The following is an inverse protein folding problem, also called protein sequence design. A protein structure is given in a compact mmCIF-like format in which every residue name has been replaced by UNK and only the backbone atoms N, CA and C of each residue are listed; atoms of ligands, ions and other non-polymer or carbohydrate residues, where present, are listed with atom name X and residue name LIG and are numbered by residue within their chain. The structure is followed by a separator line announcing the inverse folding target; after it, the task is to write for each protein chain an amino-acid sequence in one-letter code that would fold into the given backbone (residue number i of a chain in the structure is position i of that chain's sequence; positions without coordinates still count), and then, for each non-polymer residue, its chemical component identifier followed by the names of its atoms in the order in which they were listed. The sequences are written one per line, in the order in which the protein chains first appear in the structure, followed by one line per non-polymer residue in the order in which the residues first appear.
data_IF_162571355171
#
_entry.id   IF_162571355171
#
_cell.length_a   1.000
_cell.length_b   1.000
_cell.length_c   1.000
_cell.angle_alpha   90.00
_cell.angle_beta   90.00
_cell.angle_gamma   90.00
#
_symmetry.space_group_name_H-M   'P 1'
#
loop_
_entity.id
_entity.type
_entity.pdbx_description
1 polymer ?
#
# COMPACT_ATOMS: atom_id res chain seq x y z
N UNK A 1 15.93 29.25 -15.95
CA UNK A 1 15.57 28.12 -15.46
C UNK A 1 14.28 27.58 -15.33
N UNK A 2 13.59 27.19 -15.28
CA UNK A 2 11.89 26.36 -15.32
C UNK A 2 12.60 25.65 -13.91
N UNK A 3 11.80 26.25 -13.31
CA UNK A 3 12.06 25.37 -11.87
C UNK A 3 11.35 23.64 -12.14
N UNK A 4 12.06 22.33 -12.15
CA UNK A 4 11.49 20.90 -12.27
C UNK A 4 10.77 20.85 -11.38
N UNK A 5 9.23 20.83 -12.22
CA UNK A 5 8.19 19.94 -11.38
C UNK A 5 8.40 18.61 -10.68
N UNK A 6 8.44 18.67 -9.47
CA UNK A 6 9.02 17.27 -9.05
C UNK A 6 7.70 16.64 -8.80
N UNK A 7 7.37 15.41 -9.43
CA UNK A 7 6.56 13.88 -9.44
C UNK A 7 6.55 13.51 -7.96
N UNK A 8 5.17 12.90 -7.40
CA UNK A 8 5.34 12.19 -6.50
C UNK A 8 5.97 10.64 -6.58
N UNK A 9 6.85 10.29 -5.84
CA UNK A 9 6.89 8.83 -5.65
C UNK A 9 6.94 8.11 -4.17
N UNK A 10 6.07 7.54 -4.39
CA UNK A 10 5.86 6.42 -2.76
C UNK A 10 6.78 5.76 -2.55
N UNK A 11 7.36 5.57 -1.09
CA UNK A 11 7.96 4.24 -0.87
C UNK A 11 7.77 3.61 -0.02
N UNK A 12 7.35 2.36 0.01
CA UNK A 12 6.47 1.83 0.74
C UNK A 12 8.32 0.63 1.57
N UNK A 13 8.38 1.31 2.92
CA UNK A 13 9.96 0.66 3.06
C UNK A 13 9.82 0.10 4.65
N UNK A 14 10.53 -1.19 5.39
CA UNK A 14 10.35 -1.35 6.77
C UNK A 14 11.69 -2.44 6.96
N UNK A 15 12.61 -1.85 7.82
CA UNK A 15 14.00 -2.70 7.84
C UNK A 15 13.49 -4.08 8.47
N UNK A 16 12.39 -4.14 8.56
CA UNK A 16 11.81 -6.03 9.18
C UNK A 16 10.67 -6.54 8.39
N UNK A 17 11.13 -7.53 7.92
CA UNK A 17 10.12 -8.34 7.09
C UNK A 17 8.48 -8.65 7.54
N UNK A 18 7.63 -9.20 6.85
CA UNK A 18 6.19 -9.66 7.74
C UNK A 18 5.30 -8.41 8.09
N UNK A 19 5.40 -7.35 7.81
CA UNK A 19 4.70 -5.87 8.62
C UNK A 19 4.04 -5.58 7.26
N UNK A 20 3.48 -6.66 5.62
CA UNK A 20 3.03 -6.18 4.62
C UNK A 20 3.16 -5.16 3.79
N UNK A 21 4.25 -4.95 3.61
CA UNK A 21 4.95 -4.14 2.99
C UNK A 21 4.33 -4.25 1.43
N UNK A 22 4.38 -5.15 0.70
CA UNK A 22 3.88 -5.25 -0.53
C UNK A 22 2.80 -5.31 -0.85
N UNK A 23 1.16 -6.26 0.00
CA UNK A 23 0.43 -5.93 0.41
C UNK A 23 -0.06 -4.17 0.12
N UNK A 24 0.48 -3.72 1.13
CA UNK A 24 0.49 -1.96 1.36
C UNK A 24 0.39 -1.23 -0.07
N UNK A 25 1.42 -2.00 -0.99
CA UNK A 25 2.05 -0.89 -2.13
C UNK A 25 1.46 -1.12 -3.16
N UNK A 26 0.97 -2.51 -3.19
CA UNK A 26 0.70 -3.16 -4.45
C UNK A 26 -1.04 -3.03 -4.77
N UNK A 27 -1.47 -3.33 -3.37
CA UNK A 27 -3.05 -3.46 -2.93
C UNK A 27 -3.90 -2.26 -2.64
N UNK A 28 -3.40 -1.99 -1.30
CA UNK A 28 -3.78 -0.95 -0.68
C UNK A 28 -3.51 0.48 -1.01
N UNK A 29 -2.39 1.29 -1.20
CA UNK A 29 -1.89 2.43 -1.57
C UNK A 29 -2.69 2.41 -3.15
N UNK A 30 -2.73 1.58 -4.07
CA UNK A 30 -3.44 1.81 -5.49
C UNK A 30 -4.65 2.16 -5.48
N UNK A 31 -5.59 1.50 -4.59
CA UNK A 31 -7.10 1.71 -4.39
C UNK A 31 -7.08 3.36 -3.59
N UNK A 32 -6.56 3.52 -2.70
CA UNK A 32 -6.72 4.71 -1.87
C UNK A 32 -6.23 5.72 -2.60
N UNK A 33 -5.20 5.76 -3.72
CA UNK A 33 -4.80 6.96 -4.49
C UNK A 33 -5.63 7.04 -5.98
N UNK A 34 -6.13 5.60 -5.77
CA UNK A 34 -7.26 5.70 -7.25
C UNK A 34 -8.52 6.36 -6.55
N UNK A 35 -8.83 6.14 -5.41
CA UNK A 35 -10.21 6.78 -4.74
C UNK A 35 -9.95 8.24 -4.35
N UNK A 36 -8.68 8.85 -4.27
CA UNK A 36 -8.98 10.54 -4.30
C UNK A 36 -8.44 10.82 -5.43
N UNK A 37 -8.31 10.32 -6.55
CA UNK A 37 -7.90 11.13 -7.85
C UNK A 37 -9.27 11.04 -8.35
N UNK A 38 -10.41 10.16 -8.36
CA UNK A 38 -11.57 10.31 -8.38
C UNK A 38 -12.50 11.26 -8.31
N UNK A 39 -12.36 11.68 -6.70
CA UNK A 39 -13.07 13.39 -6.39
C UNK A 39 -12.33 14.34 -7.02
N UNK A 40 -10.88 14.21 -7.26
CA UNK A 40 -10.66 15.06 -7.86
C UNK A 40 -10.73 15.22 -9.90
N UNK A 41 -11.76 14.00 -10.51
CA UNK A 41 -12.18 13.42 -11.60
C UNK A 41 -10.98 13.46 -12.38
N UNK A 42 -9.95 12.68 -12.09
CA UNK A 42 -8.99 12.09 -12.72
C UNK A 42 -9.42 10.89 -13.04
N UNK A 43 -10.01 10.09 -14.17
CA UNK A 43 -10.12 9.09 -14.62
C UNK A 43 -9.69 8.37 -15.11
N UNK A 44 -7.93 8.68 -15.88
CA UNK A 44 -6.94 7.56 -16.47
C UNK A 44 -6.12 7.53 -15.67
N UNK A 45 -5.74 7.32 -14.31
CA UNK A 45 -4.96 7.19 -13.32
C UNK A 45 -4.43 5.62 -14.02
N UNK A 46 -3.34 5.59 -13.77
CA UNK A 46 -2.16 5.02 -14.01
C UNK A 46 -1.49 4.46 -13.19
N UNK A 47 -0.83 3.25 -12.85
CA UNK A 47 0.47 2.92 -11.75
C UNK A 47 1.28 1.90 -11.98
N UNK A 48 2.39 2.70 -11.75
CA UNK A 48 4.22 1.96 -12.14
C UNK A 48 4.93 1.43 -10.95
N UNK A 49 4.67 -0.09 -10.23
CA UNK A 49 4.71 -0.50 -9.13
C UNK A 49 6.10 -1.02 -9.20
N UNK A 50 7.49 -0.44 -8.67
CA UNK A 50 8.69 -1.25 -8.91
C UNK A 50 9.17 -1.60 -7.51
N UNK A 51 9.02 -3.40 -7.25
CA UNK A 51 9.47 -4.19 -6.07
C UNK A 51 11.10 -4.24 -6.80
N UNK A 52 11.92 -3.87 -5.16
CA UNK A 52 13.22 -4.39 -4.74
C UNK A 52 13.27 -5.05 -4.03
N UNK A 53 13.25 -6.31 -3.89
CA UNK A 53 13.34 -7.31 -3.12
C UNK A 53 13.92 -8.41 -3.20
N UNK A 54 14.56 -9.62 -2.56
CA UNK A 54 15.18 -10.97 -2.77
C UNK A 54 14.41 -12.40 -3.14
N UNK A 55 12.91 -12.09 -2.32
CA UNK A 55 11.94 -13.10 -2.65
C UNK A 55 11.89 -13.56 -4.09
N UNK A 56 11.73 -14.75 -4.03
CA UNK A 56 11.34 -15.01 -5.33
C UNK A 56 10.03 -15.03 -5.97
N UNK A 57 9.04 -14.38 -4.89
CA UNK A 57 7.69 -14.53 -5.01
C UNK A 57 7.19 -13.63 -6.70
N UNK A 58 7.00 -14.44 -7.45
CA UNK A 58 6.16 -13.30 -8.68
C UNK A 58 4.80 -13.39 -8.43
N UNK A 59 4.59 -12.19 -9.16
CA UNK A 59 3.27 -11.55 -8.64
C UNK A 59 2.32 -12.35 -10.19
N UNK A 60 0.73 -13.22 -9.35
CA UNK A 60 0.10 -13.80 -11.30
C UNK A 60 -0.96 -13.36 -11.06
N UNK A 61 -1.36 -12.44 -10.64
CA UNK A 61 -2.51 -11.46 -11.20
C UNK A 61 -2.21 -10.32 -12.48
N UNK A 62 -3.53 -9.90 -13.21
CA UNK A 62 -2.90 -9.10 -14.37
C UNK A 62 -3.63 -7.72 -14.11
N UNK A 63 -3.41 -6.80 -14.44
CA UNK A 63 -3.73 -5.65 -14.68
C UNK A 63 -3.66 -4.52 -16.02
N UNK A 64 -4.77 -3.88 -15.91
CA UNK A 64 -4.73 -2.78 -17.47
C UNK A 64 -4.17 -1.28 -16.94
N UNK A 65 -4.56 -1.11 -15.60
CA UNK A 65 -3.99 0.03 -14.63
C UNK A 65 -2.39 -0.06 -13.94
N UNK A 66 -2.32 -1.35 -13.65
CA UNK A 66 -0.84 -1.32 -12.67
C UNK A 66 -0.06 -2.06 -13.90
N UNK A 67 0.93 -1.07 -14.30
CA UNK A 67 2.48 -2.06 -14.16
C UNK A 67 3.03 -2.45 -13.33
N UNK A 68 3.48 -3.96 -13.13
CA UNK A 68 4.32 -4.03 -11.96
C UNK A 68 5.98 -4.44 -12.58
N UNK A 69 6.75 -4.55 -11.91
CA UNK A 69 8.34 -5.26 -11.97
C UNK A 69 9.10 -5.41 -10.49
N UNK A 70 9.35 -6.45 -10.71
CA UNK A 70 9.98 -7.06 -9.46
C UNK A 70 12.10 -6.76 -10.18
N UNK A 71 12.55 -6.27 -9.19
CA UNK A 71 14.23 -6.39 -9.45
C UNK A 71 14.75 -6.93 -8.15
N UNK A 72 15.97 -7.33 -8.16
CA UNK A 72 16.67 -8.39 -7.13
C UNK A 72 17.25 -7.13 -6.20
N UNK A 73 17.89 -6.82 -5.17
CA UNK A 73 18.44 -6.16 -4.40
C UNK A 73 19.60 -5.27 -4.86
N UNK A 74 20.33 -6.46 -5.51
CA UNK A 74 21.80 -5.67 -6.55
C UNK A 74 21.69 -5.00 -7.69
N UNK A 75 20.53 -5.38 -8.68
CA UNK A 75 19.49 -4.29 -9.75
C UNK A 75 19.12 -3.14 -9.50
N UNK A 76 19.11 -2.25 -8.04
CA UNK A 76 18.11 -1.49 -7.68
C UNK A 76 18.02 0.29 -8.74
N UNK A 77 19.80 -0.13 -9.07
CA UNK A 77 20.02 1.16 -10.14
C UNK A 77 18.93 0.78 -11.53
N UNK A 78 18.37 -0.04 -11.97
CA UNK A 78 17.79 -0.90 -13.20
C UNK A 78 16.29 -0.19 -12.35
N UNK A 79 16.09 -0.51 -11.52
CA UNK A 79 14.64 -0.33 -10.69
C UNK A 79 14.45 0.89 -10.67
N UNK A 80 15.48 1.61 -10.42
CA UNK A 80 15.22 3.69 -10.24
C UNK A 80 14.88 3.62 -11.51
N UNK A 81 15.49 3.47 -13.03
CA UNK A 81 15.58 3.87 -14.25
C UNK A 81 14.31 3.44 -14.53
N UNK A 82 13.74 2.74 -14.17
CA UNK A 82 11.95 2.03 -14.19
C UNK A 82 11.33 2.93 -13.74
N UNK A 83 11.63 3.65 -12.81
CA UNK A 83 10.50 4.52 -12.15
C UNK A 83 10.45 6.14 -12.84
N UNK A 84 12.16 6.22 -13.48
CA UNK A 84 12.35 7.63 -14.17
C UNK A 84 11.78 7.95 -15.20
N UNK A 85 11.78 6.58 -15.91
CA UNK A 85 11.06 6.45 -17.53
C UNK A 85 9.85 6.94 -17.27
N UNK A 86 8.90 6.78 -16.26
CA UNK A 86 7.49 7.16 -16.65
C UNK A 86 7.44 8.98 -16.22
N UNK A 87 8.54 9.52 -15.48
CA UNK A 87 9.24 10.37 -15.24
C UNK A 87 7.43 11.75 -15.46
N UNK A 88 7.96 11.72 -17.04
CA UNK A 88 7.39 12.88 -17.62
C UNK A 88 5.46 12.55 -18.03
N UNK A 89 5.03 11.09 -17.58
CA UNK A 89 3.38 11.07 -17.45
C UNK A 89 3.36 11.45 -16.57
N UNK A 90 2.19 12.40 -16.12
CA UNK A 90 1.14 12.98 -15.10
C UNK A 90 0.43 11.86 -14.67
N UNK A 91 -0.23 10.67 -16.01
CA UNK A 91 -1.44 10.40 -15.49
C UNK A 91 -0.65 8.85 -14.36
N UNK A 92 0.08 8.70 -14.47
CA UNK A 92 1.30 7.77 -13.52
C UNK A 92 1.37 7.96 -12.65
N UNK A 93 1.13 7.00 -11.17
CA UNK A 93 1.69 7.30 -10.02
C UNK A 93 2.46 6.32 -9.97
N UNK A 94 3.84 6.84 -9.27
CA UNK A 94 5.19 5.85 -9.11
C UNK A 94 4.91 5.23 -7.41
N UNK A 95 5.04 4.22 -7.45
CA UNK A 95 4.87 3.13 -5.90
C UNK A 95 6.46 2.84 -6.29
N UNK A 96 7.47 2.51 -5.09
CA UNK A 96 8.67 2.07 -4.89
C UNK A 96 8.72 1.10 -3.62
N UNK A 97 8.39 0.00 -3.70
CA UNK A 97 8.09 -1.41 -2.78
C UNK A 97 9.47 -1.57 -2.19
N UNK A 98 10.21 -1.49 -1.02
CA UNK A 98 11.70 -1.70 -0.77
C UNK A 98 11.68 -2.72 0.01
N UNK A 99 12.17 -3.90 -0.07
CA UNK A 99 12.48 -5.30 0.67
C UNK A 99 13.92 -5.49 0.82
N UNK A 100 14.58 -6.65 1.49
CA UNK A 100 15.52 -7.43 1.54
C UNK A 100 16.20 -7.67 2.87
N UNK A 101 15.13 -7.36 4.08
CA UNK A 101 15.79 -7.33 5.15
C UNK A 101 16.72 -6.75 5.85
N UNK A 102 17.21 -6.67 6.91
CA UNK A 102 17.36 -5.57 7.50
C UNK A 102 18.44 -5.01 7.00
N UNK A 103 19.66 -5.58 7.05
CA UNK A 103 21.12 -4.45 6.19
C UNK A 103 20.40 -3.97 4.95
N UNK A 104 20.04 -4.85 4.25
CA UNK A 104 19.98 -4.67 2.58
C UNK A 104 18.81 -3.46 2.78
N UNK A 105 17.44 -3.44 3.02
CA UNK A 105 16.26 -2.11 3.16
C UNK A 105 17.58 -0.92 3.57
N UNK A 106 18.21 -0.99 4.53
CA UNK A 106 19.22 0.34 5.32
C UNK A 106 19.69 0.14 3.70
N UNK A 107 21.09 -0.12 3.17
CA UNK A 107 21.45 -0.11 1.99
C UNK A 107 21.21 0.53 0.88
N UNK A 108 19.46 -0.07 0.79
CA UNK A 108 18.88 0.98 -0.27
C UNK A 108 18.84 2.62 -0.19
N UNK A 109 18.10 2.53 1.18
CA UNK A 109 18.15 3.63 1.54
C UNK A 109 18.85 4.54 1.56
N UNK A 110 20.32 4.55 2.12
CA UNK A 110 21.43 4.83 1.60
C UNK A 110 21.85 5.46 0.38
N UNK A 111 21.57 4.51 -0.71
CA UNK A 111 21.48 4.50 -2.18
C UNK A 111 20.89 5.33 -2.58
N UNK A 112 19.62 5.22 -2.37
CA UNK A 112 18.54 6.22 -3.38
C UNK A 112 18.84 7.52 -2.33
N UNK A 113 19.42 7.66 -1.45
CA UNK A 113 19.66 8.92 -0.83
C UNK A 113 21.01 9.60 -1.65
N UNK A 114 22.01 8.67 -2.01
CA UNK A 114 22.98 9.19 -2.53
C UNK A 114 22.85 9.21 -4.43
N UNK A 115 21.51 8.68 -4.38
CA UNK A 115 21.17 9.36 -6.12
C UNK A 115 20.44 10.54 -6.20
N UNK A 116 20.16 11.06 -5.09
CA UNK A 116 19.30 12.34 -5.03
C UNK A 116 18.00 12.37 -5.83
N UNK A 117 17.00 11.30 -5.60
CA UNK A 117 16.27 10.61 -6.14
C UNK A 117 15.05 11.95 -5.50
N UNK A 118 15.17 12.64 -4.41
CA UNK A 118 14.70 13.74 -3.92
C UNK A 118 14.89 15.42 -4.37
N UNK A 119 15.87 14.86 -5.45
CA UNK A 119 16.01 16.50 -6.59
C UNK A 119 14.76 16.35 -7.43
N UNK A 120 14.55 14.96 -7.88
CA UNK A 120 13.59 14.82 -9.31
C UNK A 120 12.21 14.63 -8.76
N UNK A 121 11.87 13.71 -7.32
CA UNK A 121 10.69 13.58 -7.10
C UNK A 121 10.46 13.97 -5.77
N UNK A 122 9.04 14.60 -5.15
CA UNK A 122 8.25 14.45 -3.74
C UNK A 122 8.64 13.22 -3.19
N UNK A 123 9.16 12.62 -1.94
CA UNK A 123 9.50 11.79 -1.64
C UNK A 123 8.23 11.56 -0.40
N UNK A 124 7.55 10.52 -0.85
CA UNK A 124 6.40 9.93 0.07
C UNK A 124 6.60 8.34 0.83
N UNK A 125 7.31 8.70 2.23
CA UNK A 125 7.57 7.58 2.85
C UNK A 125 6.44 6.97 3.90
N UNK A 126 6.00 5.65 3.81
CA UNK A 126 5.36 4.41 3.99
C UNK A 126 5.86 3.52 4.52
N UNK A 127 5.56 3.43 5.95
CA UNK A 127 6.13 2.32 6.79
C UNK A 127 5.28 1.98 7.60
N UNK A 128 5.00 0.79 6.91
CA UNK A 128 3.63 -0.25 7.76
C UNK A 128 4.54 -0.91 9.23
N UNK A 129 3.79 -0.97 10.29
CA UNK A 129 3.96 -1.68 11.27
C UNK A 129 3.08 -2.86 11.82
N UNK A 130 3.05 -3.58 12.70
CA UNK A 130 2.26 -4.57 12.84
C UNK A 130 2.02 -4.29 14.71
N UNK A 131 1.28 -5.37 15.37
CA UNK A 131 0.88 -5.22 16.65
C UNK A 131 1.90 -6.33 17.28
N UNK A 132 2.98 -6.56 16.65
CA UNK A 132 4.02 -7.76 17.37
C UNK A 132 5.00 -6.38 18.21
N UNK A 133 5.41 -6.31 19.19
CA UNK A 133 6.50 -5.72 20.18
C UNK A 133 7.66 -5.51 19.43
N UNK A 134 8.15 -6.77 19.20
CA UNK A 134 9.01 -6.63 17.90
C UNK A 134 9.68 -6.13 17.24
N UNK A 135 8.46 -5.84 16.45
CA UNK A 135 8.13 -4.73 15.61
C UNK A 135 8.59 -3.15 15.73
N UNK A 136 8.09 -3.20 16.79
CA UNK A 136 8.17 -1.48 17.00
C UNK A 136 9.28 -0.91 17.24
N UNK A 137 10.62 -1.14 17.89
CA UNK A 137 11.58 -1.13 17.51
C UNK A 137 12.90 -0.98 15.99
N UNK A 138 11.93 -1.95 15.29
CA UNK A 138 12.16 -1.69 13.74
C UNK A 138 11.94 -0.48 13.02
N UNK A 139 10.72 -0.76 13.50
CA UNK A 139 9.51 0.55 12.98
C UNK A 139 10.36 2.18 13.04
N UNK A 140 10.75 2.27 14.69
CA UNK A 140 11.25 3.37 15.31
C UNK A 140 12.74 3.51 14.50
N UNK A 141 13.88 2.16 14.34
CA UNK A 141 14.97 2.63 13.43
C UNK A 141 14.49 3.07 11.72
N UNK A 142 13.50 2.45 11.02
CA UNK A 142 13.27 3.23 9.86
C UNK A 142 12.73 4.14 9.64
N UNK A 143 12.01 4.81 10.55
CA UNK A 143 11.28 6.32 10.67
C UNK A 143 12.51 6.90 11.02
N UNK A 144 14.14 6.42 11.90
CA UNK A 144 14.96 7.48 11.74
C UNK A 144 16.10 7.53 11.45
N UNK A 145 15.68 6.61 10.30
CA UNK A 145 16.77 6.26 9.27
C UNK A 145 16.53 7.36 8.26
N UNK A 146 14.99 7.57 7.80
CA UNK A 146 14.30 7.73 6.93
C UNK A 146 14.36 9.31 7.13
N UNK A 147 14.25 9.66 8.09
CA UNK A 147 14.60 11.02 9.00
C UNK A 147 15.86 11.67 8.60
N UNK A 148 16.98 11.00 8.65
CA UNK A 148 17.82 11.11 8.79
C UNK A 148 18.58 11.34 7.57
N UNK A 149 18.37 10.82 6.42
CA UNK A 149 18.52 10.55 4.90
C UNK A 149 17.84 11.89 4.23
N UNK A 150 17.13 12.02 4.45
CA UNK A 150 15.83 12.75 3.34
C UNK A 150 15.19 13.81 4.38
N UNK A 151 15.66 13.95 5.63
CA UNK A 151 14.94 15.10 6.31
C UNK A 151 13.10 15.39 6.28
N UNK A 152 12.83 14.31 6.31
CA UNK A 152 11.02 14.40 6.00
C UNK A 152 10.65 13.47 7.01
N UNK A 153 8.94 13.67 7.58
CA UNK A 153 8.13 12.64 7.88
C UNK A 153 7.55 11.72 6.76
N UNK A 154 7.08 10.50 7.54
CA UNK A 154 6.90 9.50 6.92
C UNK A 154 5.53 9.43 7.08
N UNK A 155 4.43 8.64 6.21
CA UNK A 155 2.93 7.76 6.87
C UNK A 155 3.09 6.55 7.63
N UNK A 156 2.86 6.56 8.59
CA UNK A 156 2.46 5.35 9.59
C UNK A 156 1.57 4.63 9.40
N UNK A 157 1.68 2.94 8.99
CA UNK A 157 0.72 2.27 8.81
C UNK A 157 0.25 1.24 9.56
N UNK A 158 -0.57 0.84 10.47
CA UNK A 158 -1.00 0.61 11.60
C UNK A 158 -2.20 -0.76 10.69
N UNK A 159 -0.62 -1.84 10.45
CA UNK A 159 -1.48 -2.67 9.74
C UNK A 159 -1.54 -4.19 10.79
N UNK A 160 -2.52 -4.66 9.73
CA UNK A 160 -3.47 -5.91 10.66
C UNK A 160 -3.72 -6.00 11.76
N UNK A 161 -4.93 -4.66 11.81
CA UNK A 161 -5.98 -4.38 12.77
C UNK A 161 -6.95 -4.93 12.88
N UNK A 162 -7.60 -5.49 14.40
CA UNK A 162 -8.55 -6.91 14.07
C UNK A 162 -10.09 -5.56 14.84
N UNK A 163 -9.68 -5.13 16.01
CA UNK A 163 -10.53 -4.64 15.92
C UNK A 163 -10.43 -2.36 16.21
N UNK A 164 -9.03 -2.16 16.90
CA UNK A 164 -9.02 -1.00 17.78
C UNK A 164 -7.25 -1.27 17.56
N UNK A 165 -6.70 -0.25 16.85
CA UNK A 165 -5.37 0.18 16.88
C UNK A 165 -4.61 0.68 18.08
N UNK A 166 -5.30 1.68 18.75
CA UNK A 166 -4.79 2.08 20.09
C UNK A 166 -4.79 0.76 21.12
N UNK A 167 -5.78 -0.53 21.51
CA UNK A 167 -6.15 -1.52 22.02
C UNK A 167 -5.05 -2.32 21.47
N UNK A 168 -4.66 -2.69 20.29
CA UNK A 168 -3.97 -3.68 20.03
C UNK A 168 -2.40 -3.45 19.80
N UNK A 169 -1.95 -1.97 19.69
CA UNK A 169 -0.61 -1.55 19.54
C UNK A 169 -0.23 -1.17 20.43
N UNK A 170 0.07 -1.81 21.29
CA UNK A 170 0.26 -1.47 22.88
C UNK A 170 1.66 -0.86 22.97
N UNK A 171 2.93 -1.37 22.39
CA UNK A 171 4.13 -0.55 22.30
C UNK A 171 3.84 1.02 21.81
N UNK A 172 3.22 1.11 20.88
CA UNK A 172 2.56 2.70 20.58
C UNK A 172 1.51 3.26 21.77
N UNK A 173 0.54 2.41 21.97
CA UNK A 173 -0.29 3.41 22.70
C UNK A 173 -0.36 3.17 24.33
N UNK A 174 0.37 2.08 24.44
CA UNK A 174 0.53 1.42 26.32
C UNK A 174 -0.66 0.40 26.91
N UNK A 175 -0.78 0.34 27.75
CA UNK A 175 -1.76 -0.75 27.99
C UNK A 175 -2.10 -0.35 29.80
N UNK A 176 -3.05 0.07 29.69
CA UNK A 176 -3.35 0.44 31.58
C UNK A 176 -3.81 -1.47 32.36
N UNK A 177 -4.03 -1.74 31.67
CA UNK A 177 -4.47 -3.14 32.34
C UNK A 177 -3.15 -4.09 32.80
N UNK A 178 -2.19 -3.79 31.80
CA UNK A 178 -0.90 -4.27 32.37
C UNK A 178 0.50 -3.33 32.77
N UNK A 179 0.12 -2.23 32.90
CA UNK A 179 0.80 -0.99 33.47
C UNK A 179 2.05 -0.85 31.98
N UNK A 180 1.28 -0.78 31.05
CA UNK A 180 2.65 -0.44 29.94
C UNK A 180 2.34 0.94 29.18
N UNK A 181 3.14 1.63 29.87
CA UNK A 181 3.46 2.79 29.29
C UNK A 181 2.98 3.23 27.59
N UNK A 182 2.61 4.34 27.25
CA UNK A 182 2.53 4.61 25.39
C UNK A 182 4.35 4.88 25.04
N UNK A 183 4.84 4.45 24.20
CA UNK A 183 5.89 4.81 23.34
C UNK A 183 6.01 5.87 22.36
N UNK A 184 4.74 6.13 22.30
CA UNK A 184 4.42 7.04 20.69
C UNK A 184 5.34 8.28 20.86
N UNK A 185 5.21 8.46 21.75
CA UNK A 185 6.52 10.35 21.77
C UNK A 185 8.07 10.04 21.38
N UNK A 186 8.59 8.65 21.36
CA UNK A 186 9.47 8.58 20.85
C UNK A 186 9.79 8.26 19.34
N UNK A 187 8.51 8.30 18.78
CA UNK A 187 8.15 8.52 17.30
C UNK A 187 7.51 9.33 16.53
N UNK A 188 6.76 10.03 17.38
CA UNK A 188 5.62 10.84 16.63
C UNK A 188 6.61 12.12 15.92
N UNK A 189 7.25 13.12 16.30
CA UNK A 189 8.20 14.21 15.57
C UNK A 189 8.63 13.44 13.99
N UNK A 190 8.78 11.93 14.11
CA UNK A 190 9.05 11.47 12.45
C UNK A 190 7.78 11.21 11.59
N UNK A 191 6.38 11.18 12.02
CA UNK A 191 5.29 10.78 11.70
C UNK A 191 4.71 11.73 10.94
N UNK A 192 4.43 12.15 9.70
CA UNK A 192 3.49 12.82 9.04
C UNK A 192 1.77 12.74 9.28
N UNK A 193 1.42 11.37 8.66
CA UNK A 193 0.15 11.15 8.95
C UNK A 193 0.09 9.84 9.39
N UNK A 194 -1.04 9.08 9.76
CA UNK A 194 -0.90 7.76 10.56
C UNK A 194 -1.94 6.64 9.31
N UNK A 195 -2.35 5.51 9.09
CA UNK A 195 -3.33 5.05 8.11
C UNK A 195 -3.51 3.32 8.93
N UNK A 196 -4.80 3.56 9.14
CA UNK A 196 -5.34 2.11 9.95
C UNK A 196 -5.70 1.13 8.91
N UNK A 197 -4.91 0.07 8.59
CA UNK A 197 -5.40 -1.10 7.69
C UNK A 197 -5.80 -2.52 8.60
N UNK A 198 -7.16 -2.84 8.47
CA UNK A 198 -7.76 -4.03 8.89
C UNK A 198 -7.09 -5.36 8.56
N UNK A 199 -7.12 -5.90 9.49
CA UNK A 199 -6.47 -7.71 9.24
C UNK A 199 -7.67 -8.37 8.35
N UNK A 200 -9.05 -8.30 8.21
CA UNK A 200 -9.70 -8.31 7.36
C UNK A 200 -9.63 -8.48 6.01
N UNK A 201 -8.18 -7.89 5.32
CA UNK A 201 -7.75 -7.88 4.22
C UNK A 201 -6.88 -8.98 3.79
N UNK A 202 -6.19 -9.86 4.26
CA UNK A 202 -5.71 -11.07 3.67
C UNK A 202 -6.39 -12.32 2.86
N UNK A 203 -7.57 -12.55 3.75
CA UNK A 203 -8.55 -13.37 2.93
C UNK A 203 -9.32 -12.94 1.82
N UNK A 204 -9.75 -11.49 1.79
CA UNK A 204 -10.54 -10.99 0.70
C UNK A 204 -9.30 -10.43 -0.31
N UNK A 205 -8.06 -10.46 -0.13
CA UNK A 205 -7.45 -9.89 -1.52
C UNK A 205 -6.99 -11.45 -2.18
N UNK A 206 -6.86 -12.37 -1.40
CA UNK A 206 -6.34 -13.67 -1.51
C UNK A 206 -6.82 -14.12 -2.05
N UNK A 207 -8.11 -14.70 -1.82
CA UNK A 207 -9.69 -15.10 -2.70
C UNK A 207 -9.89 -13.77 -3.98
N UNK A 208 -9.49 -12.48 -3.92
CA UNK A 208 -9.85 -11.83 -5.14
C UNK A 208 -8.79 -11.95 -6.20
N UNK A 209 -7.65 -11.92 -6.03
CA UNK A 209 -6.64 -12.56 -6.78
C UNK A 209 -7.09 -13.97 -7.25
N UNK A 210 -7.24 -14.70 -6.32
CA UNK A 210 -7.43 -16.18 -6.91
C UNK A 210 -8.10 -16.17 -7.90
N UNK A 211 -9.65 -15.71 -7.19
CA UNK A 211 -10.69 -16.28 -7.97
C UNK A 211 -10.70 -15.04 -9.33
N UNK A 212 -10.35 -14.43 -9.38
CA UNK A 212 -10.38 -13.07 -10.23
C UNK A 212 -9.20 -13.40 -11.46
N UNK A 213 -8.16 -13.84 -10.72
CA UNK A 213 -6.59 -13.15 -11.54
C UNK A 213 -6.33 -11.51 -11.82
N UNK A 214 -7.61 -10.70 -11.04
CA UNK A 214 -7.34 -9.38 -11.22
C UNK A 214 -6.37 -8.90 -10.34
N UNK A 215 -5.51 -7.66 -10.42
CA UNK A 215 -5.59 -6.91 -10.02
C UNK A 215 -6.85 -6.16 -8.43
N UNK A 216 -6.10 -5.89 -6.98
CA UNK A 216 -6.86 -5.78 -5.91
C UNK A 216 -7.54 -4.07 -6.75
N UNK A 217 -6.58 -3.14 -7.52
CA UNK A 217 -7.79 -2.05 -8.51
C UNK A 217 -8.48 -2.60 -9.38
N UNK A 218 -8.30 -3.12 -10.20
CA UNK A 218 -9.33 -3.81 -11.02
C UNK A 218 -10.40 -4.07 -10.37
N UNK A 219 -10.31 -5.45 -9.43
CA UNK A 219 -11.12 -6.00 -8.81
C UNK A 219 -11.80 -4.07 -7.86
N UNK A 220 -11.46 -4.12 -7.33
CA UNK A 220 -12.31 -2.65 -6.76
C UNK A 220 -12.87 -2.01 -7.46
N UNK A 221 -12.51 -1.64 -9.05
CA UNK A 221 -13.50 -0.94 -9.76
C UNK A 221 -14.40 -1.65 -10.46
N UNK A 222 -13.93 -3.19 -10.56
CA UNK A 222 -15.41 -4.02 -10.75
C UNK A 222 -16.03 -4.08 -9.88
N UNK A 223 -15.91 -4.25 -8.43
CA UNK A 223 -16.87 -4.28 -7.58
C UNK A 223 -17.25 -3.47 -7.33
N UNK A 224 -17.31 -1.75 -7.63
CA UNK A 224 -17.83 -0.57 -7.57
C UNK A 224 -19.01 -0.76 -8.83
N UNK A 225 -18.26 -1.30 -10.05
CA UNK A 225 -19.30 -1.34 -11.13
C UNK A 225 -20.77 -2.74 -10.84
N UNK A 226 -20.17 -3.47 -10.46
CA UNK A 226 -21.22 -4.60 -9.86
C UNK A 226 -22.23 -4.40 -8.69
N UNK A 227 -21.24 -3.64 -7.50
CA UNK A 227 -22.37 -3.30 -6.63
C UNK A 227 -23.59 -2.30 -7.21
N UNK A 228 -23.14 -0.96 -8.13
CA UNK A 228 -24.02 -0.16 -8.54
C UNK A 228 -24.82 -0.14 -8.87
N UNK A 229 -24.44 -1.57 -9.96
CA UNK A 229 -25.65 -1.85 -11.23
C UNK A 229 -25.93 -2.96 -10.91
N UNK A 230 -26.21 -3.74 -9.78
CA UNK A 230 -26.58 -4.95 -9.81
C UNK A 230 -27.69 -5.27 -10.17
N UNK A 231 -29.02 -4.74 -10.40
CA UNK A 231 -30.16 -4.92 -11.24
C UNK A 231 -29.61 -5.13 -12.48
N UNK A 232 -28.92 -4.48 -13.30
CA UNK A 232 -28.55 -4.95 -14.69
C UNK A 232 -27.74 -6.07 -14.78
N UNK A 233 -26.69 -6.34 -14.28
CA UNK A 233 -25.43 -6.81 -13.95
C UNK A 233 -26.19 -8.54 -13.67
N UNK A 234 -27.20 -8.65 -12.44
CA UNK A 234 -28.05 -10.25 -12.64
C UNK A 234 -28.86 -10.19 -13.54
N UNK A 235 -29.52 -9.05 -14.01
CA UNK A 235 -30.59 -9.54 -15.48
C UNK A 235 -29.10 -10.36 -16.81
N UNK A 236 -28.16 -9.96 -17.19
CA UNK A 236 -27.54 -10.25 -17.74
C UNK A 236 -26.78 -11.91 -17.54
N UNK A 237 -26.73 -11.95 -16.21
CA UNK A 237 -26.65 -13.36 -16.06
C UNK A 237 -27.88 -14.58 -16.15
N UNK A 238 -28.64 -13.44 -15.38
CA UNK A 238 -30.32 -14.38 -15.98
C UNK A 238 -30.16 -15.21 -17.00
N UNK A 239 -29.91 -14.04 -17.94
CA UNK A 239 -29.92 -14.50 -19.70
C UNK A 239 -28.94 -15.50 -19.76
N UNK A 240 -27.57 -15.80 -19.03
CA UNK A 240 -26.81 -17.20 -18.94
C UNK A 240 -27.04 -18.26 -18.31
N UNK A 241 -28.06 -18.27 -18.01
CA UNK A 241 -27.92 -19.37 -17.44
C UNK A 241 -27.96 -19.79 -15.80
N UNK A 242 -28.79 -20.62 -15.32
CA UNK A 242 -28.55 -20.62 -13.47
C UNK A 242 -27.20 -21.03 -12.94
N UNK A 243 -26.34 -21.55 -13.76
CA UNK A 243 -24.77 -21.05 -13.09
C UNK A 243 -24.32 -20.12 -12.87
N UNK A 244 -24.73 -19.35 -13.80
CA UNK A 244 -24.37 -17.67 -14.32
C UNK A 244 -24.92 -16.89 -12.93
N UNK A 245 -26.22 -17.23 -12.59
CA UNK A 245 -26.44 -16.59 -11.66
C UNK A 245 -25.96 -16.78 -10.29
N UNK A 246 -25.73 -17.92 -10.07
CA UNK A 246 -24.96 -18.04 -8.72
C UNK A 246 -23.91 -17.80 -8.55
N UNK A 247 -23.04 -17.34 -9.23
CA UNK A 247 -21.64 -17.08 -9.36
C UNK A 247 -21.64 -15.45 -9.56
N UNK A 248 -23.00 -14.67 -10.21
CA UNK A 248 -23.10 -13.43 -10.41
C UNK A 248 -23.53 -12.71 -8.80
N UNK A 249 -24.25 -13.68 -8.03
CA UNK A 249 -24.88 -13.15 -6.44
C UNK A 249 -23.28 -13.86 -5.64
N UNK A 250 -22.88 -14.89 -5.67
CA UNK A 250 -21.34 -14.87 -4.92
C UNK A 250 -20.52 -13.27 -5.32
N UNK A 251 -20.59 -13.13 -6.60
CA UNK A 251 -19.37 -11.97 -7.01
C UNK A 251 -19.98 -10.69 -6.30
N UNK A 252 -21.27 -10.49 -6.62
CA UNK A 252 -21.98 -9.34 -5.64
C UNK A 252 -21.72 -9.10 -4.05
N UNK A 253 -21.51 -10.29 -3.66
CA UNK A 253 -21.09 -10.64 -2.22
C UNK A 253 -20.11 -10.22 -1.30
N UNK A 254 -19.11 -10.98 -3.12
CA UNK A 254 -17.88 -10.76 -2.66
C UNK A 254 -17.30 -8.84 -2.58
N UNK A 255 -18.15 -8.68 -3.76
CA UNK A 255 -17.57 -7.04 -4.17
C UNK A 255 -17.76 -6.05 -3.31
N UNK A 256 -19.31 -6.42 -2.27
CA UNK A 256 -20.18 -5.76 -1.52
C UNK A 256 -18.74 -5.49 0.03
N UNK A 257 -18.31 -6.69 0.65
CA UNK A 257 -17.41 -6.84 1.80
C UNK A 257 -16.26 -6.14 1.19
N UNK A 258 -15.63 -6.11 -0.06
CA UNK A 258 -14.63 -5.51 -0.82
C UNK A 258 -14.45 -4.23 -0.78
N UNK A 259 -16.23 -3.67 -1.25
CA UNK A 259 -15.71 -2.08 -0.81
C UNK A 259 -16.09 -1.79 0.44
N UNK A 260 -17.04 -2.41 1.43
CA UNK A 260 -16.71 -1.85 2.95
C UNK A 260 -15.85 -2.04 3.30
N UNK A 261 -14.93 -2.86 2.83
CA UNK A 261 -13.22 -2.70 3.59
C UNK A 261 -12.76 -1.52 3.08
N UNK A 262 -12.51 -1.32 1.81
CA UNK A 262 -12.18 0.31 1.67
C UNK A 262 -12.47 1.35 1.97
N UNK A 263 -13.88 1.22 2.94
CA UNK A 263 -14.11 2.09 3.62
C UNK A 263 -14.58 2.53 5.36
N UNK A 264 -13.37 1.11 5.69
CA UNK A 264 -13.19 1.08 6.85
C UNK A 264 -11.88 1.88 7.28
N UNK A 265 -11.10 1.61 5.83
CA UNK A 265 -9.64 2.51 5.93
C UNK A 265 -9.84 3.70 6.57
N UNK A 266 -8.76 4.14 7.74
CA UNK A 266 -8.90 5.51 8.12
C UNK A 266 -7.60 5.89 8.56
N UNK A 267 -7.54 7.14 7.60
CA UNK A 267 -6.51 8.33 8.01
C UNK A 267 -6.04 8.78 9.15
N UNK A 268 -6.51 8.87 10.42
CA UNK A 268 -6.10 9.41 11.26
C UNK A 268 -6.38 8.07 12.81
N UNK A 269 -5.51 8.21 13.85
CA UNK A 269 -6.17 7.45 14.74
C UNK A 269 -6.38 8.83 16.05
N UNK A 270 -7.85 8.55 16.08
CA UNK A 270 -8.20 9.26 17.36
C UNK A 270 -7.72 8.90 18.52
N UNK A 271 -6.47 9.76 19.45
CA UNK A 271 -6.05 9.15 20.30
C UNK A 271 -6.41 9.77 21.65
#
# INVERSE_FOLDING_TARGET
MKELQKKDLYITTALKGGVGKTTIASAILTVIKYKLAKEESKNDLKFNIVEIDDTKTEITWKSERIRYKKFEVFDYKDAIVEIQRTYSDSNIIEILDLGGGYDKTKSLLEHIAKMRLDEIFNLHFIVPTNRTRFIFDSTKATLELIHNLFNCQSTLVYNKVVNNANEEFHAFFGNQKWDLKSRFDEVDKYIKDEIVVYDDISSLLDNAATETGESTLDFYINSEYIVNNWIEYRLEALNSGDQAINDAMMLYDISYDFLEFFKKIRFEVTR
#
